data_IF_964199582530
#
_entry.id   IF_964199582530
#
_cell.length_a   1.000
_cell.length_b   1.000
_cell.length_c   1.000
_cell.angle_alpha   90.00
_cell.angle_beta   90.00
_cell.angle_gamma   90.00
#
_symmetry.space_group_name_H-M   'P 1'
#
loop_
_entity.id
_entity.type
_entity.pdbx_description
1 polymer ?
#
# COMPACT_ATOMS: atom_id res chain seq x y z
N UNK A 1 -1.48 6.71 -1.58
CA UNK A 1 -2.35 7.74 -1.90
C UNK A 1 -2.92 7.86 -3.28
N UNK A 2 -1.96 8.77 -4.17
CA UNK A 2 -2.25 9.71 -4.86
C UNK A 2 -2.59 8.40 -6.47
N UNK A 3 -2.90 6.90 -6.30
CA UNK A 3 -3.43 5.99 -7.21
C UNK A 3 -4.75 5.65 -6.39
N UNK A 4 -4.83 6.29 -5.36
CA UNK A 4 -6.54 5.71 -4.84
C UNK A 4 -7.43 6.98 -4.48
N UNK A 5 -6.96 7.78 -4.07
CA UNK A 5 -7.35 9.15 -4.00
C UNK A 5 -7.54 9.77 -5.46
N UNK A 6 -8.20 9.83 -6.10
CA UNK A 6 -8.55 10.43 -7.77
C UNK A 6 -8.13 12.17 -7.84
N UNK A 7 -8.35 12.47 -6.57
CA UNK A 7 -8.60 13.97 -6.22
C UNK A 7 -7.18 14.53 -6.65
N UNK A 8 -6.35 13.81 -6.09
CA UNK A 8 -4.88 14.10 -6.24
C UNK A 8 -4.04 14.45 -7.62
N UNK A 9 -4.76 13.43 -8.36
CA UNK A 9 -4.29 13.69 -10.01
C UNK A 9 -5.05 14.48 -11.02
N UNK A 10 -6.41 14.63 -10.85
CA UNK A 10 -8.09 15.03 -11.31
C UNK A 10 -7.24 16.72 -11.18
N UNK A 11 -6.55 17.41 -10.36
CA UNK A 11 -6.05 18.82 -10.02
C UNK A 11 -5.14 18.95 -11.47
N UNK A 12 -4.71 17.69 -11.95
CA UNK A 12 -3.58 18.22 -12.91
C UNK A 12 -4.71 16.74 -14.98
N UNK A 13 -5.70 16.89 -14.31
CA UNK A 13 -6.55 16.23 -15.49
C UNK A 13 -6.67 15.11 -15.60
N UNK A 14 -5.12 14.35 -14.83
CA UNK A 14 -4.82 13.03 -15.20
C UNK A 14 -6.05 12.09 -14.66
N UNK A 15 -6.44 11.37 -14.60
CA UNK A 15 -7.12 10.19 -13.98
C UNK A 15 -6.62 8.58 -13.35
N UNK A 16 -6.38 8.88 -11.96
CA UNK A 16 -5.28 7.86 -11.38
C UNK A 16 -5.86 6.37 -11.94
N UNK A 17 -7.29 5.99 -12.54
CA UNK A 17 -7.09 4.76 -13.35
C UNK A 17 -6.86 4.49 -14.36
N UNK A 18 -5.83 5.59 -14.76
CA UNK A 18 -5.26 5.55 -16.32
C UNK A 18 -3.47 4.23 -15.92
N UNK A 19 -3.86 4.86 -14.53
CA UNK A 19 -2.30 4.07 -14.11
C UNK A 19 -2.17 2.51 -14.28
N UNK A 20 -1.19 1.83 -14.99
CA UNK A 20 -1.09 0.97 -15.22
C UNK A 20 -0.88 -0.16 -14.08
N UNK A 21 -0.69 0.39 -13.01
CA UNK A 21 -0.34 -0.59 -11.65
C UNK A 21 0.19 0.16 -11.08
N UNK A 22 -0.07 0.03 -9.42
CA UNK A 22 0.66 0.25 -8.17
C UNK A 22 1.40 -0.31 -7.28
N UNK A 23 2.90 -0.60 -6.75
CA UNK A 23 3.62 -1.48 -6.61
C UNK A 23 4.06 -0.42 -4.93
N UNK A 24 3.60 -0.65 -4.02
CA UNK A 24 3.88 0.09 -2.44
C UNK A 24 5.04 -1.23 -2.49
N UNK A 25 6.18 0.06 -2.11
CA UNK A 25 7.46 -1.26 -1.14
C UNK A 25 7.06 -1.24 0.27
N UNK A 26 6.47 -2.06 0.94
CA UNK A 26 6.48 -1.93 2.21
C UNK A 26 6.01 -0.62 2.82
N UNK A 27 4.64 -0.21 2.08
CA UNK A 27 3.80 0.93 1.97
C UNK A 27 3.25 1.38 3.35
N UNK A 28 3.09 2.17 3.83
CA UNK A 28 1.86 2.15 4.83
C UNK A 28 0.85 1.79 4.25
N UNK A 29 -0.68 1.91 4.96
CA UNK A 29 -1.80 2.08 4.53
C UNK A 29 -3.03 2.33 5.64
N UNK A 30 -2.81 2.06 6.88
CA UNK A 30 -2.72 3.32 7.65
C UNK A 30 -2.25 4.61 8.08
N UNK A 31 -2.53 5.42 8.36
CA UNK A 31 -2.55 6.85 8.55
C UNK A 31 -0.89 7.02 9.24
N UNK A 32 -0.11 7.17 8.12
CA UNK A 32 1.55 7.26 8.80
C UNK A 32 1.66 7.73 9.88
N UNK A 33 2.57 7.08 11.20
CA UNK A 33 3.07 7.40 11.95
C UNK A 33 3.09 9.07 12.50
N UNK A 34 4.24 9.66 11.03
CA UNK A 34 4.12 11.14 10.94
C UNK A 34 3.17 12.19 11.65
N UNK A 35 2.31 12.51 10.46
CA UNK A 35 0.96 13.04 11.09
C UNK A 35 0.10 12.52 12.54
N UNK A 36 0.08 11.25 12.60
CA UNK A 36 -0.10 10.97 14.11
C UNK A 36 0.34 11.70 15.37
N UNK A 37 2.12 11.44 15.08
CA UNK A 37 3.11 12.08 16.32
C UNK A 37 2.42 13.92 16.17
N UNK A 38 2.41 14.54 15.16
CA UNK A 38 2.01 15.82 15.02
C UNK A 38 0.82 16.05 16.05
N UNK A 39 -0.18 15.47 15.48
CA UNK A 39 -1.21 15.42 16.69
C UNK A 39 -1.41 14.71 17.81
N UNK A 40 -0.09 14.13 18.40
CA UNK A 40 -0.16 13.57 19.72
C UNK A 40 -0.54 12.78 19.87
N UNK A 41 -0.40 11.64 18.81
CA UNK A 41 -1.40 10.18 18.84
C UNK A 41 -0.12 9.42 19.16
N UNK A 42 -0.23 8.61 20.09
CA UNK A 42 1.13 7.60 19.96
C UNK A 42 1.41 6.44 18.71
N UNK A 43 2.42 6.39 18.63
CA UNK A 43 2.96 5.46 17.27
C UNK A 43 2.21 3.91 17.31
N UNK A 44 1.74 3.17 18.55
CA UNK A 44 1.03 2.15 18.79
C UNK A 44 -0.58 2.62 18.15
N UNK A 45 -0.91 3.48 18.62
CA UNK A 45 -2.59 3.76 18.18
C UNK A 45 -2.79 3.91 16.86
N UNK A 46 -3.30 2.81 16.22
CA UNK A 46 -3.48 3.08 14.74
C UNK A 46 -4.62 4.37 14.60
N UNK A 47 -4.63 4.66 13.42
CA UNK A 47 -5.53 5.82 12.62
C UNK A 47 -5.79 5.69 11.28
N UNK A 48 -7.02 5.74 11.18
CA UNK A 48 -7.59 5.56 9.79
C UNK A 48 -8.22 6.85 9.09
N UNK A 49 -7.90 7.89 8.48
CA UNK A 49 -8.63 8.56 8.50
C UNK A 49 -8.07 9.32 6.34
N UNK A 50 -8.54 10.80 5.81
CA UNK A 50 -8.35 10.80 4.93
C UNK A 50 -6.92 10.70 4.18
N UNK A 51 -5.86 10.70 5.33
CA UNK A 51 -4.36 10.04 4.91
C UNK A 51 -3.84 8.92 5.33
N UNK A 52 -5.00 8.03 4.89
CA UNK A 52 -4.84 6.81 5.42
C UNK A 52 -5.10 6.13 3.45
N UNK A 53 -3.76 5.31 3.05
CA UNK A 53 -4.68 4.65 1.41
C UNK A 53 -6.11 3.79 2.13
N UNK A 54 -6.18 3.24 3.02
CA UNK A 54 -7.07 1.95 3.45
C UNK A 54 -8.58 2.93 3.75
N UNK A 55 -8.42 4.05 3.60
CA UNK A 55 -9.58 5.43 3.65
C UNK A 55 -10.43 5.26 2.44
N UNK A 56 -9.33 5.42 1.22
CA UNK A 56 -9.49 4.93 0.00
C UNK A 56 -9.80 3.85 -1.14
N UNK A 57 -9.96 2.34 -0.57
CA UNK A 57 -10.42 1.32 -1.06
C UNK A 57 -11.81 1.65 -1.89
N UNK A 58 -11.31 1.19 -3.02
CA UNK A 58 -12.41 1.14 -4.12
C UNK A 58 -12.02 0.25 -4.99
N UNK A 59 -13.39 -0.53 -5.78
CA UNK A 59 -13.63 -1.61 -6.91
C UNK A 59 -12.81 -1.00 -7.77
N UNK A 60 -12.41 -0.36 -8.86
CA UNK A 60 -12.09 0.10 -9.67
C UNK A 60 -10.98 1.31 -9.80
N UNK A 61 -10.03 0.45 -8.41
CA UNK A 61 -8.71 0.68 -8.66
C UNK A 61 -7.58 0.46 -9.63
N UNK A 62 -6.59 1.17 -10.15
CA UNK A 62 -5.68 0.31 -10.68
C UNK A 62 -5.28 -0.92 -10.13
N UNK A 63 -4.69 -2.27 -10.54
CA UNK A 63 -4.09 -3.16 -10.15
C UNK A 63 -2.77 -2.96 -9.15
N UNK A 64 -2.91 -3.63 -8.20
CA UNK A 64 -2.21 -3.34 -6.72
C UNK A 64 -1.39 -4.69 -6.24
N UNK A 65 -0.19 -4.27 -6.68
CA UNK A 65 0.83 -4.92 -5.92
C UNK A 65 2.06 -4.81 -4.73
N UNK A 66 1.10 -5.37 -3.47
CA UNK A 66 1.48 -4.77 -2.39
C UNK A 66 2.58 -6.30 -1.53
N UNK A 67 3.78 -5.69 -1.21
CA UNK A 67 5.06 -6.43 -0.66
C UNK A 67 5.40 -5.54 0.53
N UNK A 68 5.77 -6.47 1.30
CA UNK A 68 6.42 -6.58 2.74
C UNK A 68 7.21 -7.26 2.93
N UNK A 69 8.47 -6.89 4.11
CA UNK A 69 8.94 -7.94 4.32
C UNK A 69 8.68 -8.70 5.79
N UNK A 70 9.03 -9.37 5.66
CA UNK A 70 8.59 -10.78 7.07
C UNK A 70 8.45 -10.05 8.06
N UNK A 71 6.84 -10.48 8.59
CA UNK A 71 6.07 -9.66 9.15
C UNK A 71 7.00 -9.55 10.89
N UNK A 72 7.57 -10.87 11.02
CA UNK A 72 8.54 -10.18 12.56
C UNK A 72 9.71 -9.44 12.46
N UNK A 73 10.31 -9.28 11.42
CA UNK A 73 11.24 -8.29 11.01
C UNK A 73 10.95 -6.58 10.55
N UNK A 74 9.73 -6.65 10.37
CA UNK A 74 9.13 -5.37 9.75
C UNK A 74 9.07 -4.43 10.84
N UNK A 75 8.64 -2.77 10.41
CA UNK A 75 8.56 -1.99 11.11
C UNK A 75 7.13 -2.24 11.72
N UNK A 76 6.86 -2.08 13.10
CA UNK A 76 4.97 -2.18 13.69
C UNK A 76 3.92 -2.10 12.98
N UNK A 77 3.67 -3.21 12.70
CA UNK A 77 1.81 -3.19 11.86
C UNK A 77 2.55 -3.00 10.70
N UNK A 78 3.49 -3.21 9.91
CA UNK A 78 3.75 -2.97 8.62
C UNK A 78 3.17 -4.22 7.68
N UNK A 79 3.31 -4.81 8.23
CA UNK A 79 2.87 -6.68 7.60
C UNK A 79 1.24 -6.29 7.40
N UNK A 80 0.47 -6.37 9.04
CA UNK A 80 -0.46 -6.15 9.33
C UNK A 80 -1.22 -5.24 8.73
N UNK A 81 -0.88 -4.06 8.38
CA UNK A 81 -1.92 -3.11 7.96
C UNK A 81 -1.57 -3.44 6.51
N UNK A 82 -1.09 -3.88 5.65
CA UNK A 82 -1.15 -4.18 4.63
C UNK A 82 -1.36 -5.79 4.13
N UNK A 83 -1.83 -6.57 4.82
CA UNK A 83 -2.79 -7.63 4.91
C UNK A 83 -3.92 -6.99 5.31
N UNK A 84 -4.23 -5.98 6.07
CA UNK A 84 -5.68 -5.90 5.82
C UNK A 84 -6.37 -5.01 4.98
N UNK A 85 -5.32 -4.67 4.42
CA UNK A 85 -5.66 -3.37 3.12
C UNK A 85 -6.04 -4.40 1.95
N UNK A 86 -5.47 -5.19 1.69
CA UNK A 86 -5.58 -6.39 0.68
C UNK A 86 -6.68 -6.93 0.70
N UNK A 87 -7.41 -7.22 2.04
CA UNK A 87 -8.46 -7.69 2.40
C UNK A 87 -9.22 -6.96 2.19
N UNK A 88 -9.59 -5.65 2.58
CA UNK A 88 -10.92 -4.58 2.06
C UNK A 88 -11.05 -4.55 1.09
N UNK A 89 -9.18 -4.35 -0.08
CA UNK A 89 -9.45 -4.30 -1.60
C UNK A 89 -10.32 -5.43 -2.37
N UNK A 90 -10.50 -6.95 -1.56
CA UNK A 90 -11.03 -7.77 -1.91
C UNK A 90 -12.92 -7.69 -1.65
N UNK A 91 -12.98 -7.34 -0.17
CA UNK A 91 -14.21 -6.81 0.45
C UNK A 91 -14.96 -6.25 -0.81
N UNK A 92 -14.22 -4.93 -1.14
CA UNK A 92 -14.98 -4.02 -2.05
C UNK A 92 -14.84 -4.29 -3.41
N UNK A 93 -14.85 -5.80 -3.67
CA UNK A 93 -14.84 -6.41 -5.13
C UNK A 93 -13.86 -5.94 -5.84
N UNK A 94 -12.58 -5.39 -5.66
CA UNK A 94 -11.26 -5.45 -6.36
C UNK A 94 -10.68 -6.75 -6.60
N UNK A 95 -10.69 -6.73 -8.21
CA UNK A 95 -9.80 -8.26 -8.26
C UNK A 95 -8.81 -8.09 -9.13
N UNK A 96 -7.78 -7.02 -9.20
CA UNK A 96 -6.47 -7.05 -9.66
C UNK A 96 -5.17 -6.80 -7.96
N UNK A 97 -5.62 -7.13 -6.63
CA UNK A 97 -4.56 -6.99 -5.66
C UNK A 97 -4.44 -8.36 -5.28
N UNK A 98 -2.83 -8.29 -5.25
CA UNK A 98 -1.90 -9.04 -4.66
C UNK A 98 -1.38 -8.80 -2.80
N UNK A 99 -0.95 -9.61 -2.39
CA UNK A 99 0.01 -9.44 -1.00
C UNK A 99 1.64 -10.55 -1.29
N UNK A 100 2.64 -10.09 -1.37
CA UNK A 100 3.54 -10.83 -1.19
C UNK A 100 4.58 -10.30 0.12
N UNK A 101 4.84 -11.47 0.75
CA UNK A 101 5.37 -11.57 1.98
C UNK A 101 7.06 -11.95 1.81
N UNK A 102 7.83 -10.95 1.98
CA UNK A 102 9.56 -11.69 1.76
C UNK A 102 9.96 -12.38 3.38
N UNK A 103 9.88 -13.53 3.43
CA UNK A 103 10.65 -14.00 4.59
C UNK A 103 11.79 -13.98 5.05
N UNK A 104 12.40 -13.86 5.92
CA UNK A 104 13.56 -13.39 6.45
C UNK A 104 14.31 -11.93 5.98
N UNK A 105 13.62 -11.15 5.41
CA UNK A 105 13.60 -9.39 4.70
C UNK A 105 13.15 -8.71 6.12
N UNK A 106 13.36 -7.97 6.50
CA UNK A 106 13.24 -6.36 7.21
C UNK A 106 12.83 -5.68 5.90
N UNK A 107 12.46 -4.42 6.49
CA UNK A 107 12.21 -3.24 5.94
C UNK A 107 13.21 -2.94 4.82
N UNK A 108 14.28 -2.65 5.43
CA UNK A 108 15.05 -2.35 4.12
C UNK A 108 15.68 -3.50 3.09
N UNK A 109 15.62 -4.61 3.08
CA UNK A 109 16.48 -5.69 2.70
C UNK A 109 15.49 -6.69 1.75
N UNK A 110 14.13 -6.16 2.01
CA UNK A 110 13.10 -6.31 1.53
C UNK A 110 12.88 -5.89 -0.03
N UNK A 111 13.60 -4.53 -0.13
CA UNK A 111 13.49 -3.96 -1.73
C UNK A 111 14.04 -4.45 -2.70
N UNK A 112 15.34 -5.00 -2.54
CA UNK A 112 15.36 -5.86 -3.89
C UNK A 112 14.48 -6.65 -4.37
N UNK A 113 14.07 -8.01 -3.86
CA UNK A 113 13.26 -8.79 -3.72
C UNK A 113 11.67 -8.27 -4.54
N UNK A 114 11.70 -6.83 -3.95
CA UNK A 114 10.23 -6.28 -4.50
C UNK A 114 10.67 -5.28 -5.66
N UNK A 115 11.97 -5.32 -5.90
CA UNK A 115 12.28 -4.29 -7.54
C UNK A 115 11.88 -5.69 -8.55
N UNK A 116 12.58 -7.06 -8.03
CA UNK A 116 12.88 -7.77 -8.90
C UNK A 116 11.01 -8.09 -9.69
N UNK A 117 10.22 -8.15 -8.39
CA UNK A 117 9.30 -8.36 -8.53
C UNK A 117 8.34 -7.35 -9.23
N UNK A 118 9.04 -6.69 -9.15
CA UNK A 118 7.92 -5.42 -10.02
C UNK A 118 8.68 -5.42 -11.64
N UNK A 119 9.94 -5.86 -12.08
CA UNK A 119 10.33 -5.57 -13.14
C UNK A 119 9.68 -7.02 -13.68
N UNK A 120 9.36 -8.19 -13.64
CA UNK A 120 8.59 -9.09 -13.68
C UNK A 120 7.60 -8.47 -14.48
N UNK A 121 6.75 -8.32 -13.36
CA UNK A 121 5.13 -7.55 -13.86
C UNK A 121 5.27 -6.76 -15.29
N UNK A 122 6.37 -5.69 -14.86
CA UNK A 122 6.53 -5.00 -16.08
C UNK A 122 6.46 -5.46 -17.18
N UNK A 123 7.07 -6.80 -17.05
CA UNK A 123 7.38 -7.04 -18.98
C UNK A 123 6.37 -8.40 -19.28
N UNK A 124 5.49 -8.72 -18.30
CA UNK A 124 4.37 -9.19 -18.69
C UNK A 124 3.11 -8.49 -19.63
N UNK A 125 3.37 -7.10 -19.33
CA UNK A 125 2.29 -6.26 -19.96
C UNK A 125 3.30 -5.90 -21.31
#
# INVERSE_FOLDING_TARGET
MVGLDKTYLAKHGVDANQIAGLHPLSGHTITHFTPRQERGIAKEKPLIDEYAPLYHVRPDAPPIVLTTGDRDLELLGRYEENAYFWRMMKVAGHKASEIHEFKGRNHGTMVELALELLLKETQRN
#
